data_IF_774125839578
#
_entry.id   IF_774125839578
#
_cell.length_a   1.000
_cell.length_b   1.000
_cell.length_c   1.000
_cell.angle_alpha   90.00
_cell.angle_beta   90.00
_cell.angle_gamma   90.00
#
_symmetry.space_group_name_H-M   'P 1'
#
loop_
_entity.id
_entity.type
_entity.pdbx_description
1 polymer ?
#
# COMPACT_ATOMS: atom_id res chain seq x y z
N UNK A 1 -2.34 4.98 -8.95
CA UNK A 1 -2.10 3.51 -8.28
C UNK A 1 -3.85 3.03 -8.49
N UNK A 2 -3.62 1.81 -8.45
CA UNK A 2 -5.42 0.91 -8.78
C UNK A 2 -5.69 0.02 -7.64
N UNK A 3 -6.57 -0.73 -7.77
CA UNK A 3 -7.15 -1.71 -6.79
C UNK A 3 -7.19 -1.32 -4.88
N UNK A 4 -7.05 -0.03 -4.90
CA UNK A 4 -6.78 0.29 -3.68
C UNK A 4 -8.61 -0.36 -3.10
N UNK A 5 -9.57 -0.32 -3.83
CA UNK A 5 -10.91 -0.30 -3.22
C UNK A 5 -10.98 -2.00 -3.37
N UNK A 6 -10.58 -2.65 -4.57
CA UNK A 6 -10.80 -4.29 -3.89
C UNK A 6 -9.90 -5.37 -3.36
N UNK A 7 -8.06 -4.70 -3.22
CA UNK A 7 -7.14 -5.72 -3.09
C UNK A 7 -7.25 -5.56 -1.52
N UNK A 8 -7.74 -4.37 -0.63
CA UNK A 8 -7.40 -4.64 0.63
C UNK A 8 -8.55 -5.80 1.63
N UNK A 9 -7.84 -6.50 2.16
CA UNK A 9 -8.50 -7.18 3.13
C UNK A 9 -8.44 -7.68 4.78
N UNK A 10 -8.93 -7.71 5.69
CA UNK A 10 -8.60 -8.96 6.61
C UNK A 10 -7.85 -9.22 6.77
N UNK A 11 -6.37 -9.62 7.41
CA UNK A 11 -5.48 -10.52 7.70
C UNK A 11 -5.74 -11.65 8.70
N UNK A 12 -6.74 -12.77 9.03
CA UNK A 12 -6.70 -13.23 10.22
C UNK A 12 -8.23 -12.72 11.14
N UNK A 13 -7.74 -12.54 12.21
CA UNK A 13 -9.23 -12.28 13.06
C UNK A 13 -8.08 -10.61 13.54
N UNK A 14 -8.90 -9.78 13.96
CA UNK A 14 -8.77 -8.96 14.86
C UNK A 14 -8.24 -9.72 16.62
N UNK A 15 -7.43 -8.54 16.95
CA UNK A 15 -7.09 -8.77 18.90
C UNK A 15 -8.40 -8.86 19.27
N UNK A 16 -8.67 -9.61 20.41
CA UNK A 16 -9.38 -9.68 21.26
C UNK A 16 -9.72 -8.10 21.61
N UNK A 17 -10.43 -7.14 22.28
CA UNK A 17 -10.77 -6.05 22.41
C UNK A 17 -10.18 -5.63 23.93
N UNK A 18 -9.57 -4.76 24.00
CA UNK A 18 -9.20 -4.28 25.74
C UNK A 18 -9.80 -2.84 26.02
N UNK A 19 -9.55 -2.71 27.28
CA UNK A 19 -10.04 -1.59 27.59
C UNK A 19 -8.20 -0.63 28.19
N UNK A 20 -8.37 0.34 27.21
CA UNK A 20 -6.94 1.07 27.61
C UNK A 20 -7.73 2.94 27.63
N UNK A 21 -7.06 3.38 29.16
CA UNK A 21 -7.68 4.50 29.49
C UNK A 21 -9.76 4.76 29.33
N UNK A 22 -9.73 3.57 29.64
CA UNK A 22 -11.21 3.61 29.68
C UNK A 22 -11.92 3.72 28.27
N UNK A 23 -11.18 3.60 27.55
CA UNK A 23 -11.70 3.19 25.69
C UNK A 23 -11.76 1.69 25.58
N UNK A 24 -12.57 1.26 24.55
CA UNK A 24 -12.37 -0.36 24.18
C UNK A 24 -11.48 0.11 22.88
N UNK A 25 -10.30 -0.64 22.79
CA UNK A 25 -9.74 -0.66 22.04
C UNK A 25 -9.42 -1.91 21.11
N UNK A 26 -9.50 -2.20 19.51
CA UNK A 26 -8.98 -3.57 18.80
C UNK A 26 -8.20 -3.02 17.89
N UNK A 27 -7.57 -3.80 17.95
CA UNK A 27 -6.25 -4.11 16.89
C UNK A 27 -6.14 -5.50 15.90
N UNK A 28 -6.29 -4.61 14.19
CA UNK A 28 -6.44 -5.80 13.64
C UNK A 28 -5.48 -5.45 12.43
N UNK A 29 -4.47 -6.38 11.42
CA UNK A 29 -4.05 -6.61 10.35
C UNK A 29 -4.97 -6.69 9.20
N UNK A 30 -4.66 -5.56 8.00
CA UNK A 30 -5.30 -5.48 6.55
C UNK A 30 -3.91 -5.97 5.53
N UNK A 31 -3.77 -6.88 4.75
CA UNK A 31 -3.10 -7.16 3.78
C UNK A 31 -3.99 -6.62 2.57
N UNK A 32 -2.95 -5.75 1.72
CA UNK A 32 -3.22 -4.73 0.56
C UNK A 32 -2.53 -4.87 -0.12
N UNK A 33 -1.96 -6.18 -0.55
CA UNK A 33 -1.47 -7.08 -1.61
C UNK A 33 -2.00 -6.88 -2.81
N UNK A 34 -1.66 -7.14 -3.68
CA UNK A 34 -2.22 -6.71 -5.32
C UNK A 34 -2.53 -5.42 -5.61
N UNK A 35 -2.54 -4.01 -5.07
CA UNK A 35 -2.55 -3.07 -5.64
C UNK A 35 -1.29 -2.77 -6.64
N UNK A 36 -1.50 -2.21 -7.86
CA UNK A 36 -0.36 -2.38 -8.58
C UNK A 36 -0.53 -0.54 -9.51
N UNK A 37 0.35 -0.13 -10.24
CA UNK A 37 0.40 0.66 -11.16
C UNK A 37 0.97 0.43 -12.22
N UNK A 38 0.76 0.94 -13.47
CA UNK A 38 1.64 0.77 -14.90
C UNK A 38 1.90 2.33 -14.70
N UNK A 39 3.20 2.31 -16.00
CA UNK A 39 3.37 3.54 -16.34
C UNK A 39 3.90 3.40 -17.57
N UNK A 40 3.89 4.30 -18.49
CA UNK A 40 4.59 4.55 -19.94
C UNK A 40 5.18 5.15 -19.99
N UNK A 41 6.56 4.87 -20.16
CA UNK A 41 8.02 5.47 -19.73
C UNK A 41 8.77 5.86 -21.30
N UNK A 42 9.35 6.77 -20.84
CA UNK A 42 10.57 7.38 -22.42
C UNK A 42 11.82 6.56 -21.79
N UNK A 43 12.21 6.00 -22.57
CA UNK A 43 13.73 5.61 -22.67
C UNK A 43 14.69 6.08 -23.52
N UNK A 44 15.72 6.42 -23.80
CA UNK A 44 16.87 6.65 -24.86
C UNK A 44 18.15 6.33 -23.87
N UNK A 45 19.22 5.52 -24.95
CA UNK A 45 20.68 5.11 -24.69
C UNK A 45 20.34 3.90 -24.00
N UNK A 46 19.49 2.97 -24.26
CA UNK A 46 19.36 1.58 -24.08
C UNK A 46 20.65 0.77 -25.25
N UNK A 47 20.78 1.38 -26.04
CA UNK A 47 21.61 0.77 -27.49
C UNK A 47 22.50 1.87 -27.99
N UNK A 48 23.57 1.32 -28.38
CA UNK A 48 24.43 1.99 -29.16
C UNK A 48 23.88 3.24 -30.31
N UNK A 49 22.82 2.86 -30.47
CA UNK A 49 22.04 3.48 -31.59
C UNK A 49 21.28 5.10 -30.78
N UNK A 50 21.15 4.61 -29.75
CA UNK A 50 20.35 5.76 -28.82
C UNK A 50 18.81 6.14 -28.92
N UNK A 51 18.32 5.12 -29.87
CA UNK A 51 17.23 5.26 -30.02
C UNK A 51 15.99 5.48 -28.85
N UNK A 52 15.21 6.66 -29.15
CA UNK A 52 13.95 6.86 -28.11
C UNK A 52 13.01 5.75 -28.83
N UNK A 53 12.58 5.15 -27.18
CA UNK A 53 11.65 4.28 -27.20
C UNK A 53 10.50 4.33 -25.87
N UNK A 54 9.27 3.99 -26.35
CA UNK A 54 8.10 4.13 -25.03
C UNK A 54 8.29 2.54 -24.70
N UNK A 55 7.58 2.51 -23.38
CA UNK A 55 8.06 1.13 -22.62
C UNK A 55 6.70 0.98 -21.77
N UNK A 56 6.12 0.25 -21.50
CA UNK A 56 5.20 0.27 -20.35
C UNK A 56 6.24 -0.27 -19.11
N UNK A 57 5.72 -0.09 -17.73
CA UNK A 57 6.67 -0.34 -16.77
C UNK A 57 5.45 -0.55 -16.09
N UNK A 58 5.07 -1.75 -15.39
CA UNK A 58 4.28 -2.32 -14.54
C UNK A 58 4.82 -2.95 -12.49
N UNK A 59 4.56 -1.52 -11.44
CA UNK A 59 5.16 -1.84 -10.53
C UNK A 59 3.76 -2.46 -9.29
N UNK A 60 3.92 -4.03 -8.96
CA UNK A 60 2.85 -4.64 -8.28
C UNK A 60 3.41 -4.69 -6.96
N UNK A 61 2.63 -3.96 -5.95
CA UNK A 61 3.08 -4.51 -4.49
C UNK A 61 2.77 -6.02 -4.05
N UNK A 62 3.44 -7.01 -4.23
CA UNK A 62 3.66 -8.04 -3.80
C UNK A 62 3.13 -8.34 -2.44
N UNK A 63 3.27 -7.43 -1.41
CA UNK A 63 2.84 -7.99 0.22
C UNK A 63 3.09 -6.32 0.51
N UNK A 64 2.18 -5.88 1.65
CA UNK A 64 1.58 -4.69 1.86
C UNK A 64 0.69 -5.36 3.02
N UNK A 65 1.69 -5.46 4.33
CA UNK A 65 0.92 -5.32 5.41
C UNK A 65 0.83 -4.36 6.17
N UNK A 66 0.02 -3.90 6.65
CA UNK A 66 -0.42 -2.63 7.87
C UNK A 66 -1.19 -3.09 8.76
N UNK A 67 -0.78 -2.59 9.92
CA UNK A 67 -1.63 -2.76 11.26
C UNK A 67 -2.50 -0.99 11.48
N UNK A 68 -3.80 -1.07 12.35
CA UNK A 68 -4.14 -0.33 12.59
C UNK A 68 -5.01 -0.48 14.45
N UNK A 69 -4.91 0.54 15.17
CA UNK A 69 -6.01 0.45 16.17
C UNK A 69 -7.44 1.30 15.88
N UNK A 70 -8.30 0.67 16.43
CA UNK A 70 -9.77 1.45 16.62
C UNK A 70 -9.90 1.13 18.10
N UNK A 71 -10.23 2.88 18.58
CA UNK A 71 -10.85 2.82 20.01
C UNK A 71 -11.86 3.55 19.79
N UNK A 72 -12.60 3.50 20.82
CA UNK A 72 -14.00 3.85 21.51
C UNK A 72 -14.39 4.02 23.03
N UNK A 73 -14.92 5.68 23.40
CA UNK A 73 -15.52 5.20 24.35
C UNK A 73 -16.92 5.19 24.71
N UNK A 74 -17.40 4.54 25.63
CA UNK A 74 -18.83 4.17 26.10
C UNK A 74 -20.05 4.99 25.31
N UNK A 75 -20.57 4.49 24.49
CA UNK A 75 -21.50 5.29 23.46
C UNK A 75 -21.21 6.34 22.59
N UNK A 76 -19.48 5.95 22.27
CA UNK A 76 -19.34 7.03 21.13
C UNK A 76 -18.85 6.28 19.93
N UNK A 77 -18.63 7.08 18.67
CA UNK A 77 -18.50 6.14 17.54
C UNK A 77 -17.13 5.80 17.84
N UNK A 78 -16.35 4.94 16.89
CA UNK A 78 -14.91 4.19 17.40
C UNK A 78 -14.24 5.69 16.42
N UNK A 79 -12.83 5.26 16.66
CA UNK A 79 -11.37 6.22 16.11
C UNK A 79 -10.67 5.46 15.50
N UNK A 80 -9.67 5.75 14.63
CA UNK A 80 -8.38 5.21 14.17
C UNK A 80 -7.57 6.02 14.91
N UNK A 81 -7.11 5.30 16.26
CA UNK A 81 -5.35 6.02 17.01
C UNK A 81 -4.28 5.86 15.87
N UNK A 82 -4.24 4.28 15.80
CA UNK A 82 -2.62 4.51 14.91
C UNK A 82 -3.19 3.44 13.61
N UNK A 83 -2.21 3.66 12.62
CA UNK A 83 -2.25 2.91 11.43
C UNK A 83 -1.06 3.38 10.66
N UNK A 84 -0.30 2.03 10.60
CA UNK A 84 1.01 1.90 10.00
C UNK A 84 1.22 0.92 9.07
N UNK A 85 2.05 0.93 8.51
CA UNK A 85 2.82 0.22 7.06
C UNK A 85 3.84 -0.85 8.01
N UNK A 86 3.74 -1.79 8.01
CA UNK A 86 4.71 -3.44 8.36
C UNK A 86 5.63 -3.50 7.63
N UNK A 87 5.25 -3.94 6.60
CA UNK A 87 5.53 -4.70 5.48
C UNK A 87 5.21 -3.97 3.90
N UNK A 88 6.00 -3.95 3.32
CA UNK A 88 5.93 -3.31 1.85
C UNK A 88 7.01 -4.22 0.94
N UNK A 89 6.57 -4.95 -0.04
CA UNK A 89 7.30 -5.33 -1.16
C UNK A 89 6.68 -4.94 -2.50
N UNK A 90 7.86 -3.88 -3.14
CA UNK A 90 7.28 -4.17 -4.80
C UNK A 90 8.13 -4.86 -5.69
N UNK A 91 7.91 -5.11 -7.25
CA UNK A 91 8.24 -5.90 -7.74
C UNK A 91 7.95 -4.98 -9.01
N UNK A 92 8.92 -5.00 -9.82
CA UNK A 92 8.41 -4.15 -11.08
C UNK A 92 9.27 -5.42 -12.06
N UNK A 93 7.97 -4.57 -13.30
CA UNK A 93 8.28 -5.54 -14.85
C UNK A 93 7.96 -4.63 -15.64
N UNK A 94 8.60 -4.70 -16.70
CA UNK A 94 8.81 -3.85 -18.12
C UNK A 94 8.93 -4.60 -19.06
N UNK A 95 8.81 -3.77 -20.44
CA UNK A 95 8.39 -4.30 -21.94
C UNK A 95 10.16 -4.85 -22.05
N UNK A 96 10.04 -6.25 -22.87
CA UNK A 96 11.53 -6.61 -23.07
C UNK A 96 12.37 -5.79 -24.31
N UNK A 97 11.28 -4.56 -25.20
CA UNK A 97 12.41 -3.93 -25.84
C UNK A 97 13.12 -2.78 -25.17
N UNK A 98 13.36 -3.04 -23.79
CA UNK A 98 14.32 -2.33 -23.29
C UNK A 98 15.76 -2.92 -23.29
N UNK A 99 16.94 -3.15 -23.98
CA UNK A 99 18.11 -3.97 -23.62
C UNK A 99 19.11 -2.97 -22.49
N UNK A 100 19.09 -3.96 -21.17
CA UNK A 100 20.21 -3.37 -20.28
C UNK A 100 20.70 -4.48 -19.82
N UNK A 101 21.76 -4.10 -19.53
CA UNK A 101 22.96 -4.87 -18.72
C UNK A 101 22.41 -5.30 -17.24
N UNK A 102 22.40 -6.55 -16.24
CA UNK A 102 21.56 -6.11 -15.31
C UNK A 102 21.76 -5.72 -13.83
N UNK A 103 22.73 -4.87 -14.54
CA UNK A 103 22.89 -3.64 -13.05
C UNK A 103 22.53 -2.70 -13.39
N UNK A 104 21.96 -2.24 -14.74
CA UNK A 104 21.18 -1.54 -15.21
C UNK A 104 19.65 -1.68 -15.12
N UNK A 105 19.62 -3.24 -15.22
CA UNK A 105 17.73 -3.50 -14.82
C UNK A 105 17.63 -3.59 -13.61
N UNK A 106 18.80 -3.41 -12.21
CA UNK A 106 18.41 -3.58 -11.21
C UNK A 106 18.03 -2.12 -11.08
N UNK A 107 18.81 -0.98 -11.73
CA UNK A 107 19.03 0.25 -10.95
C UNK A 107 17.84 0.88 -11.93
N UNK A 108 17.03 0.47 -12.47
CA UNK A 108 16.19 0.93 -13.62
C UNK A 108 14.55 0.25 -12.59
N UNK A 109 14.55 -0.62 -12.15
CA UNK A 109 13.71 -1.28 -11.19
C UNK A 109 13.16 -0.37 -9.83
N UNK A 110 14.15 -0.04 -9.06
CA UNK A 110 14.86 0.44 -7.79
C UNK A 110 13.97 1.60 -8.16
N UNK A 111 14.41 2.36 -9.17
CA UNK A 111 13.93 4.11 -9.35
C UNK A 111 12.68 3.95 -9.50
N UNK A 112 11.94 2.82 -10.35
CA UNK A 112 10.21 3.12 -9.98
C UNK A 112 9.67 2.63 -8.64
N UNK A 113 10.10 1.69 -8.31
CA UNK A 113 9.55 1.08 -6.70
C UNK A 113 10.30 2.15 -5.92
N UNK A 114 11.39 3.23 -5.66
CA UNK A 114 11.15 3.86 -4.92
C UNK A 114 10.38 5.14 -4.80
N UNK A 115 9.66 5.41 -6.68
CA UNK A 115 8.69 6.13 -6.66
C UNK A 115 7.37 5.55 -6.33
N UNK A 116 7.20 4.74 -6.50
CA UNK A 116 5.95 3.68 -5.91
C UNK A 116 5.62 4.13 -4.63
N UNK A 117 6.67 3.74 -4.29
CA UNK A 117 7.05 3.01 -2.53
C UNK A 117 6.30 4.98 -1.93
N UNK A 118 7.02 5.99 -2.81
CA UNK A 118 6.56 7.14 -1.92
C UNK A 118 5.29 7.65 -2.00
N UNK A 119 5.14 7.19 -3.58
CA UNK A 119 3.28 7.54 -3.92
C UNK A 119 2.29 6.70 -2.82
N UNK A 120 2.54 5.19 -2.43
CA UNK A 120 1.86 4.58 -1.87
C UNK A 120 1.62 5.02 -0.32
N UNK A 121 2.51 5.64 0.12
CA UNK A 121 3.06 6.16 1.47
C UNK A 121 2.01 7.31 1.93
N UNK A 122 1.75 8.69 0.99
CA UNK A 122 1.17 9.17 0.65
C UNK A 122 -0.82 8.80 0.57
N UNK A 123 -0.58 8.02 -0.24
CA UNK A 123 -2.05 7.24 -0.56
C UNK A 123 -2.71 6.74 0.66
N UNK A 124 -2.13 5.84 1.49
CA UNK A 124 -2.44 5.25 2.54
C UNK A 124 -2.18 5.92 3.61
N UNK A 125 -1.75 6.87 3.55
CA UNK A 125 -1.93 7.78 5.11
C UNK A 125 -2.61 9.14 4.84
N UNK A 126 -3.02 8.88 3.54
CA UNK A 126 -3.81 10.30 3.50
C UNK A 126 -5.58 9.97 3.48
N UNK A 127 -5.17 9.30 1.93
CA UNK A 127 -7.13 9.01 1.41
C UNK A 127 -7.60 8.03 2.01
N UNK A 128 -6.15 6.54 2.10
CA UNK A 128 -7.17 5.34 2.28
C UNK A 128 -7.39 5.64 4.22
N UNK A 129 -6.46 6.09 4.77
CA UNK A 129 -6.76 6.29 6.24
C UNK A 129 -8.37 6.86 6.39
N UNK A 130 -8.36 7.80 5.90
CA UNK A 130 -9.80 8.52 5.76
C UNK A 130 -11.09 7.98 5.64
N UNK A 131 -11.18 6.53 4.62
CA UNK A 131 -11.35 5.93 4.41
C UNK A 131 -12.10 4.88 5.26
N UNK A 132 -10.70 4.46 5.75
CA UNK A 132 -10.79 3.27 7.06
C UNK A 132 -11.41 4.28 8.04
N UNK A 133 -11.34 5.87 8.48
CA UNK A 133 -11.91 6.20 9.66
C UNK A 133 -12.92 6.01 9.81
N UNK A 134 -13.71 6.23 8.23
CA UNK A 134 -15.00 6.30 8.08
C UNK A 134 -15.87 5.06 8.53
N UNK A 135 -14.98 4.01 7.57
CA UNK A 135 -15.98 2.37 7.88
C UNK A 135 -15.66 2.11 9.47
N UNK A 136 -14.59 2.71 9.83
CA UNK A 136 -14.32 2.18 11.87
C UNK A 136 -15.54 3.03 12.44
N UNK A 137 -15.66 3.92 12.03
CA UNK A 137 -17.04 4.65 12.55
C UNK A 137 -18.23 4.18 12.19
N UNK A 138 -18.82 3.60 11.34
CA UNK A 138 -19.80 2.84 11.16
C UNK A 138 -20.07 1.75 10.96
N UNK A 139 -18.73 0.75 11.89
CA UNK A 139 -19.19 -0.46 12.57
C UNK A 139 -19.65 -0.88 13.82
N UNK A 140 -20.05 -1.46 13.98
CA UNK A 140 -20.30 -1.88 15.65
C UNK A 140 -19.34 -1.79 16.66
N UNK A 141 -19.27 -1.16 17.55
CA UNK A 141 -17.42 -1.36 18.33
C UNK A 141 -17.90 -2.46 19.20
N UNK A 142 -16.86 -3.65 19.56
CA UNK A 142 -16.96 -4.66 20.43
C UNK A 142 -16.96 -4.25 21.82
N UNK A 143 -17.61 -4.50 22.40
CA UNK A 143 -17.15 -3.86 24.79
C UNK A 143 -15.89 -5.12 24.42
N UNK A 144 -15.02 -4.40 25.46
CA UNK A 144 -14.66 -4.80 25.99
C UNK A 144 -14.93 -5.59 28.00
#
# INVERSE_FOLDING_TARGET
>A
IRHLDTAPHRKGSCQPPVLVGGKTTVACELDLSGINTTFLAKTKGDNLAGTIKSIWVNVNATKVLTDFEAAALPGKDASVQTFRIKELELKTKYDNSLSLGDDRKKDFRKEFEKKVQTSLYEVIYNEYKQVLQRAVADTYFPRA
#
